data_IF_707989674082
#
_entry.id   IF_707989674082
#
_cell.length_a   1.000
_cell.length_b   1.000
_cell.length_c   1.000
_cell.angle_alpha   90.00
_cell.angle_beta   90.00
_cell.angle_gamma   90.00
#
_symmetry.space_group_name_H-M   'P 1'
#
loop_
_entity.id
_entity.type
_entity.pdbx_description
1 polymer ?
#
# COMPACT_ATOMS: atom_id res chain seq x y z
N UNK A 1 58.83 27.17 -4.51
CA UNK A 1 57.89 27.92 -4.21
C UNK A 1 56.47 27.30 -4.98
N UNK A 2 55.60 27.21 -4.17
CA UNK A 2 54.18 26.87 -4.50
C UNK A 2 53.55 26.23 -5.40
N UNK A 3 52.49 25.35 -4.96
CA UNK A 3 51.40 24.81 -5.26
C UNK A 3 50.98 23.76 -4.78
N UNK A 4 50.92 23.36 -3.38
CA UNK A 4 49.82 22.71 -3.02
C UNK A 4 48.78 21.66 -3.71
N UNK A 5 48.59 20.56 -3.29
CA UNK A 5 47.65 19.69 -2.42
C UNK A 5 46.07 19.58 -3.52
N UNK A 6 45.84 18.69 -4.02
CA UNK A 6 44.74 18.51 -3.81
C UNK A 6 44.34 16.89 -3.74
N UNK A 7 43.29 16.75 -2.50
CA UNK A 7 43.39 15.68 -2.14
C UNK A 7 41.97 15.08 -2.90
N UNK A 8 41.85 13.83 -3.43
CA UNK A 8 40.57 13.48 -4.41
C UNK A 8 39.66 12.47 -3.27
N UNK A 9 39.51 12.66 -1.99
CA UNK A 9 38.15 11.76 -1.83
C UNK A 9 37.08 12.59 -2.10
N UNK A 10 36.98 11.72 -3.45
CA UNK A 10 35.57 11.81 -4.03
C UNK A 10 34.81 10.38 -3.00
N UNK A 11 34.28 10.05 -2.04
CA UNK A 11 33.51 9.39 -1.12
C UNK A 11 32.53 8.68 -1.71
N UNK A 12 32.76 7.20 -1.10
CA UNK A 12 31.71 6.03 -1.57
C UNK A 12 30.83 6.48 -0.43
N UNK A 13 29.84 6.62 -1.16
CA UNK A 13 28.43 7.32 -0.44
C UNK A 13 27.13 7.17 -1.25
N UNK A 14 27.45 6.06 -2.45
CA UNK A 14 26.05 5.65 -2.59
C UNK A 14 25.58 4.13 -2.35
N UNK A 15 25.70 4.20 -0.76
CA UNK A 15 25.27 2.89 -0.07
C UNK A 15 24.71 2.66 0.99
N UNK A 16 24.02 3.89 1.16
CA UNK A 16 22.80 3.81 2.33
C UNK A 16 21.74 4.52 2.11
N UNK A 17 20.77 3.92 0.85
CA UNK A 17 19.55 4.12 0.48
C UNK A 17 19.06 2.94 1.18
N UNK A 18 18.88 3.05 2.64
CA UNK A 18 17.69 2.62 3.28
C UNK A 18 16.78 2.61 2.65
N UNK A 19 16.36 1.41 2.32
CA UNK A 19 14.93 1.29 1.19
C UNK A 19 14.07 1.68 2.99
N UNK A 20 13.12 2.41 2.31
CA UNK A 20 12.27 3.02 3.24
C UNK A 20 11.22 2.21 2.86
N UNK A 21 10.93 1.25 3.49
CA UNK A 21 9.93 0.40 3.03
C UNK A 21 8.62 1.02 3.25
N UNK A 22 7.87 0.89 2.37
CA UNK A 22 6.74 1.76 2.81
C UNK A 22 5.47 0.76 3.25
N UNK A 23 4.61 1.08 4.01
CA UNK A 23 3.93 0.07 4.35
C UNK A 23 2.32 0.37 4.85
N UNK A 24 1.66 -0.58 4.25
CA UNK A 24 -0.09 -0.62 4.60
C UNK A 24 0.17 -1.07 5.60
N UNK A 25 -0.71 -0.27 6.78
CA UNK A 25 -0.67 -0.66 7.92
C UNK A 25 -2.90 -0.09 7.98
N UNK A 26 -2.92 -1.51 9.23
CA UNK A 26 -4.23 -1.58 9.11
C UNK A 26 -4.47 -1.57 10.76
N UNK A 27 -5.76 -1.26 11.20
CA UNK A 27 -5.98 -0.90 12.55
C UNK A 27 -7.63 -2.07 12.67
N UNK A 28 -7.42 -3.27 13.62
CA UNK A 28 -8.62 -3.81 14.05
C UNK A 28 -9.56 -2.93 15.34
N UNK A 29 -10.78 -2.52 14.88
CA UNK A 29 -11.68 -2.12 15.77
C UNK A 29 -11.96 -3.13 17.18
N UNK A 30 -11.50 -4.26 16.79
CA UNK A 30 -11.65 -5.38 18.19
C UNK A 30 -10.37 -5.35 18.71
N UNK A 31 -9.16 -4.91 18.54
CA UNK A 31 -7.93 -5.00 18.74
C UNK A 31 -7.42 -6.50 18.49
N UNK A 32 -8.21 -7.38 17.65
CA UNK A 32 -7.50 -8.80 17.13
C UNK A 32 -7.60 -9.00 15.84
N UNK A 33 -7.06 -10.20 14.97
CA UNK A 33 -6.65 -10.75 13.62
C UNK A 33 -7.74 -11.11 13.55
N UNK A 34 -8.75 -11.81 14.24
CA UNK A 34 -10.07 -12.80 13.29
C UNK A 34 -10.29 -12.80 12.31
N UNK A 35 -10.83 -11.01 12.18
CA UNK A 35 -11.80 -10.27 11.30
C UNK A 35 -11.03 -10.52 10.31
N UNK A 36 -9.67 -10.86 9.71
CA UNK A 36 -9.17 -10.63 8.72
C UNK A 36 -9.36 -11.15 7.52
N UNK A 37 -9.33 -12.71 7.71
CA UNK A 37 -9.69 -13.85 6.30
C UNK A 37 -11.22 -13.56 5.70
N UNK A 38 -11.24 -14.36 4.54
CA UNK A 38 -11.98 -14.23 4.53
C UNK A 38 -12.44 -12.93 2.65
N UNK A 39 -13.43 -13.07 2.26
CA UNK A 39 -13.68 -11.71 1.03
C UNK A 39 -14.03 -10.61 0.93
N UNK A 40 -13.97 -9.96 0.19
CA UNK A 40 -13.56 -8.26 0.65
C UNK A 40 -13.86 -7.80 -1.15
N UNK A 41 -14.65 -6.80 -0.99
CA UNK A 41 -15.22 -6.04 -1.94
C UNK A 41 -15.16 -4.26 -1.14
N UNK A 42 -14.75 -3.44 -2.45
CA UNK A 42 -14.36 -1.91 -2.06
C UNK A 42 -14.44 -1.11 -3.23
N UNK A 43 -14.30 0.14 -3.35
CA UNK A 43 -14.05 1.28 -4.35
C UNK A 43 -13.00 1.98 -3.24
N UNK A 44 -11.97 2.67 -4.37
CA UNK A 44 -11.28 3.47 -4.08
C UNK A 44 -10.93 4.40 -5.09
N UNK A 45 -10.60 5.69 -4.89
CA UNK A 45 -9.93 6.82 -5.66
C UNK A 45 -8.43 7.16 -5.73
N UNK A 46 -8.02 6.89 -6.28
CA UNK A 46 -6.37 7.88 -6.42
C UNK A 46 -6.56 9.61 -7.52
N UNK A 47 -6.12 10.19 -6.84
CA UNK A 47 -5.65 11.49 -7.08
C UNK A 47 -4.32 11.96 -7.34
N UNK A 48 -3.86 12.75 -8.77
CA UNK A 48 -2.84 13.52 -8.20
C UNK A 48 -3.06 14.77 -9.41
N UNK A 49 -2.40 15.76 -9.34
CA UNK A 49 -2.28 17.03 -10.54
C UNK A 49 -2.53 16.51 -11.85
N UNK A 50 -1.30 15.85 -12.10
CA UNK A 50 -1.28 15.25 -13.64
C UNK A 50 -2.38 14.23 -13.97
N UNK A 51 -2.25 13.56 -13.25
CA UNK A 51 -3.43 12.45 -13.82
C UNK A 51 -4.67 12.68 -13.54
N UNK A 52 -5.56 14.10 -12.81
CA UNK A 52 -6.54 13.73 -12.37
C UNK A 52 -7.27 13.25 -11.72
N UNK A 53 -8.59 12.48 -11.45
CA UNK A 53 -9.17 11.81 -10.39
C UNK A 53 -9.58 10.21 -11.08
N UNK A 54 -8.96 8.82 -10.36
CA UNK A 54 -9.38 7.80 -11.42
C UNK A 54 -9.97 6.99 -10.10
N UNK A 55 -10.89 6.57 -10.53
CA UNK A 55 -12.13 5.38 -9.79
C UNK A 55 -11.85 3.81 -9.86
N UNK A 56 -11.46 2.88 -9.02
CA UNK A 56 -11.63 2.10 -9.11
C UNK A 56 -12.48 1.01 -8.01
N UNK A 57 -13.35 0.37 -8.39
CA UNK A 57 -14.07 -0.64 -7.93
C UNK A 57 -13.28 -1.85 -7.76
N UNK A 58 -12.53 -2.79 -6.10
CA UNK A 58 -11.87 -3.43 -5.84
C UNK A 58 -12.76 -4.64 -5.77
N UNK A 59 -12.21 -6.08 -5.59
CA UNK A 59 -12.36 -7.20 -4.41
C UNK A 59 -10.61 -8.02 -4.09
N UNK A 60 -11.38 -8.38 -3.14
CA UNK A 60 -9.82 -9.04 -2.52
C UNK A 60 -10.18 -10.19 -1.52
N UNK A 61 -9.39 -11.10 -1.60
CA UNK A 61 -9.48 -12.46 -0.56
C UNK A 61 -8.05 -12.83 0.00
N UNK A 62 -8.71 -12.56 1.52
CA UNK A 62 -7.63 -12.28 2.59
C UNK A 62 -7.45 -13.86 3.10
N UNK A 63 -6.12 -14.72 3.01
CA UNK A 63 -6.20 -15.74 3.65
C UNK A 63 -6.26 -15.85 5.15
N UNK A 64 -6.65 -17.35 5.65
CA UNK A 64 -6.48 -17.62 7.03
C UNK A 64 -4.97 -17.68 7.34
N UNK A 65 -4.64 -16.74 8.89
CA UNK A 65 -3.59 -16.64 9.80
C UNK A 65 -2.49 -17.96 9.80
N UNK A 66 -1.26 -17.67 9.50
CA UNK A 66 -0.25 -18.96 10.24
C UNK A 66 -0.57 -18.43 11.64
N UNK A 67 0.43 -19.63 12.38
CA UNK A 67 0.49 -19.29 13.85
C UNK A 67 2.00 -18.20 14.43
N UNK A 68 2.14 -17.40 13.06
CA UNK A 68 2.77 -15.82 13.00
C UNK A 68 2.21 -15.11 12.99
N UNK A 69 0.58 -15.13 12.51
CA UNK A 69 0.05 -13.95 12.23
C UNK A 69 -0.05 -13.26 10.80
N UNK A 70 0.91 -14.50 9.80
CA UNK A 70 1.01 -14.25 8.48
C UNK A 70 0.05 -14.73 7.74
N UNK A 71 -0.21 -13.94 6.37
CA UNK A 71 -1.41 -14.47 5.78
C UNK A 71 -1.19 -13.99 4.63
N UNK A 72 -1.85 -14.61 3.21
CA UNK A 72 -1.69 -14.51 1.95
C UNK A 72 -3.01 -13.49 1.38
N UNK A 73 -2.64 -12.39 0.47
CA UNK A 73 -3.78 -11.30 0.29
C UNK A 73 -3.81 -11.32 -1.27
N UNK A 74 -4.34 -11.70 -1.73
CA UNK A 74 -5.20 -11.43 -3.35
C UNK A 74 -6.12 -9.96 -3.81
N UNK A 75 -6.06 -9.41 -4.39
CA UNK A 75 -6.68 -7.99 -4.74
C UNK A 75 -6.81 -7.69 -6.04
N UNK A 76 -7.99 -7.46 -6.85
CA UNK A 76 -7.70 -7.01 -7.94
C UNK A 76 -8.45 -5.47 -7.78
N UNK A 77 -8.05 -4.94 -8.46
CA UNK A 77 -9.10 -3.29 -9.00
C UNK A 77 -9.63 -2.82 -10.16
N UNK A 78 -10.37 -3.11 -10.90
CA UNK A 78 -11.08 -2.02 -11.97
C UNK A 78 -11.13 -0.52 -11.89
N UNK A 79 -10.79 -0.39 -13.07
CA UNK A 79 -11.08 1.39 -13.20
C UNK A 79 -12.82 1.22 -13.27
N UNK A 80 -13.19 2.27 -12.55
CA UNK A 80 -14.88 2.29 -12.90
C UNK A 80 -15.01 3.67 -13.32
N UNK A 81 -14.13 4.76 -13.12
CA UNK A 81 -14.21 5.87 -14.14
C UNK A 81 -12.42 6.80 -14.03
N UNK A 82 -12.18 7.62 -14.58
CA UNK A 82 -11.09 8.22 -14.75
C UNK A 82 -10.47 8.89 -16.47
N UNK A 83 -9.52 9.76 -15.96
CA UNK A 83 -8.66 9.81 -17.39
C UNK A 83 -7.80 8.54 -18.28
N UNK A 84 -7.45 8.38 -19.49
CA UNK A 84 -6.70 7.15 -20.30
C UNK A 84 -5.77 6.82 -19.63
N UNK A 85 -4.90 7.83 -18.82
CA UNK A 85 -4.07 7.84 -17.91
C UNK A 85 -4.32 6.38 -17.02
N UNK A 86 -5.04 6.18 -16.24
CA UNK A 86 -5.83 5.62 -15.19
C UNK A 86 -5.50 4.45 -15.99
N UNK A 87 -4.40 2.86 -15.23
CA UNK A 87 -4.62 1.51 -15.62
C UNK A 87 -6.02 1.23 -15.10
N UNK A 88 -6.10 0.69 -16.21
CA UNK A 88 -8.03 -0.53 -16.58
C UNK A 88 -7.99 -1.29 -15.58
N UNK A 89 -6.87 -2.26 -15.55
CA UNK A 89 -7.20 -3.55 -14.19
C UNK A 89 -6.05 -3.82 -13.66
N UNK A 90 -6.04 -4.06 -12.69
CA UNK A 90 -4.80 -4.55 -11.57
C UNK A 90 -4.87 -5.88 -10.90
N UNK A 91 -4.19 -6.51 -10.73
CA UNK A 91 -4.26 -7.64 -9.66
C UNK A 91 -3.02 -8.01 -9.11
N UNK A 92 -3.16 -8.25 -8.13
CA UNK A 92 -1.55 -8.39 -6.81
C UNK A 92 -1.42 -9.49 -6.11
N UNK A 93 -0.69 -10.11 -5.53
CA UNK A 93 -0.48 -11.06 -4.66
C UNK A 93 0.52 -10.67 -3.69
N UNK A 94 -0.45 -10.05 -1.99
CA UNK A 94 0.74 -9.60 -1.19
C UNK A 94 0.95 -10.29 0.03
N UNK A 95 1.71 -10.02 0.51
CA UNK A 95 2.07 -11.17 2.40
C UNK A 95 1.48 -9.76 3.57
N UNK A 96 0.59 -10.09 3.90
CA UNK A 96 0.07 -9.20 5.62
C UNK A 96 0.74 -9.98 6.82
N UNK A 97 1.56 -9.21 7.27
CA UNK A 97 1.30 -10.00 9.49
C UNK A 97 0.11 -8.83 9.96
N UNK A 98 -0.86 -9.82 10.64
CA UNK A 98 -1.69 -9.45 12.10
C UNK A 98 -0.82 -9.94 13.32
N UNK A 99 -0.84 -8.55 14.05
CA UNK A 99 -0.21 -8.92 15.06
C UNK A 99 -1.08 -7.90 16.17
N UNK A 100 -1.94 -8.43 17.43
CA UNK A 100 -2.23 -7.54 18.10
C UNK A 100 -3.66 -6.49 17.14
N UNK A 101 -4.27 -7.21 16.44
CA UNK A 101 -4.76 -6.07 15.84
C UNK A 101 -4.44 -5.30 14.93
N UNK A 102 -3.12 -4.99 14.51
CA UNK A 102 -2.77 -4.55 13.55
C UNK A 102 -2.11 -5.48 12.38
N UNK A 103 -2.70 -5.11 11.31
CA UNK A 103 -2.47 -5.86 10.04
C UNK A 103 -1.19 -4.67 9.09
N UNK A 104 0.29 -5.08 9.06
CA UNK A 104 0.94 -4.31 8.23
C UNK A 104 1.93 -5.52 6.85
N UNK A 105 1.33 -4.65 5.72
CA UNK A 105 1.68 -5.19 4.29
C UNK A 105 3.21 -4.37 4.11
N UNK A 106 4.16 -4.87 4.22
CA UNK A 106 5.27 -4.42 3.52
C UNK A 106 4.83 -4.26 1.90
N UNK A 107 5.27 -2.98 0.91
CA UNK A 107 5.47 -2.51 -0.27
C UNK A 107 6.48 -1.76 -0.72
N UNK A 108 6.64 -1.52 -1.92
CA UNK A 108 7.45 -0.50 -2.55
C UNK A 108 6.48 0.63 -2.85
N UNK A 109 4.91 0.47 -2.48
CA UNK A 109 4.31 1.87 -3.33
C UNK A 109 3.43 2.58 -2.51
N UNK A 110 4.30 3.31 -1.05
CA UNK A 110 4.02 4.38 -0.14
C UNK A 110 3.29 3.98 0.81
N UNK A 111 2.49 4.46 1.30
CA UNK A 111 2.40 4.11 2.89
C UNK A 111 0.56 4.32 2.66
N UNK A 112 -0.21 3.35 3.09
CA UNK A 112 -1.93 3.46 3.81
C UNK A 112 -1.80 3.32 4.80
N UNK A 113 -2.78 3.93 5.53
CA UNK A 113 -3.14 3.63 7.05
C UNK A 113 -4.98 3.71 7.21
N UNK A 114 -5.30 2.79 7.85
CA UNK A 114 -6.79 2.59 8.00
C UNK A 114 -7.35 1.58 8.85
N UNK A 115 -8.57 1.79 8.91
CA UNK A 115 -9.46 0.77 10.34
C UNK A 115 -9.93 0.08 9.50
N UNK A 116 -10.50 -1.18 10.04
CA UNK A 116 -10.77 -2.28 9.95
C UNK A 116 -11.76 -3.09 10.79
N UNK A 117 -12.97 -3.25 10.50
CA UNK A 117 -13.88 -4.27 11.34
C UNK A 117 -14.38 -5.66 10.53
N UNK A 118 -14.81 -6.16 11.60
CA UNK A 118 -15.80 -7.36 11.09
C UNK A 118 -16.63 -7.19 10.20
N UNK A 119 -16.80 -6.36 9.48
CA UNK A 119 -17.52 -6.29 8.09
C UNK A 119 -17.59 -5.09 7.24
N UNK A 120 -16.57 -3.81 7.67
CA UNK A 120 -16.09 -3.30 6.85
C UNK A 120 -14.80 -2.31 7.52
N UNK A 121 -14.20 -1.35 6.69
CA UNK A 121 -13.15 -0.97 6.77
C UNK A 121 -12.43 0.60 5.46
N UNK A 122 -11.77 1.27 6.16
CA UNK A 122 -11.37 2.56 5.23
C UNK A 122 -9.98 2.76 5.51
N UNK A 123 -9.18 3.38 4.16
CA UNK A 123 -8.18 3.22 4.40
C UNK A 123 -7.87 4.20 3.67
N UNK A 124 -6.38 5.38 3.83
CA UNK A 124 -6.07 6.87 2.95
C UNK A 124 -4.44 6.43 3.19
N UNK A 125 -3.71 7.17 2.56
CA UNK A 125 -2.35 7.95 2.27
C UNK A 125 -1.62 8.18 1.28
N UNK A 126 -0.97 7.65 0.55
CA UNK A 126 -0.14 8.28 -0.64
C UNK A 126 0.72 7.20 -1.28
N UNK A 127 0.30 6.76 -2.57
CA UNK A 127 1.17 5.78 -3.17
C UNK A 127 1.98 6.36 -4.11
N UNK A 128 3.66 6.33 -4.05
CA UNK A 128 4.35 6.54 -5.37
C UNK A 128 4.41 5.66 -6.59
N UNK A 129 3.35 6.08 -7.60
CA UNK A 129 3.31 5.01 -9.03
C UNK A 129 4.38 5.35 -9.59
N UNK A 130 5.20 6.04 -10.09
CA UNK A 130 6.31 6.15 -10.77
C UNK A 130 7.57 7.20 -9.98
N UNK A 131 8.60 7.34 -10.22
CA UNK A 131 9.73 8.54 -9.86
C UNK A 131 9.08 9.99 -9.68
N UNK A 132 8.83 10.34 -8.86
CA UNK A 132 8.40 12.07 -8.77
C UNK A 132 6.87 12.33 -8.64
N UNK A 133 5.75 11.03 -8.87
CA UNK A 133 4.68 10.87 -8.64
C UNK A 133 4.20 10.53 -8.27
N UNK A 134 3.77 11.11 -7.23
CA UNK A 134 2.58 10.41 -5.84
C UNK A 134 0.81 10.58 -6.45
N UNK A 135 0.23 9.75 -5.62
CA UNK A 135 -0.98 9.71 -5.78
C UNK A 135 -1.60 10.02 -4.58
N UNK A 136 -2.65 10.33 -4.14
CA UNK A 136 -2.81 10.42 -3.23
C UNK A 136 -4.52 9.16 -3.28
N UNK A 137 -4.96 8.44 -2.11
CA UNK A 137 -5.71 7.31 -1.94
C UNK A 137 -6.21 7.06 -0.92
N UNK A 138 -8.11 7.32 -1.25
CA UNK A 138 -8.43 6.88 -0.06
C UNK A 138 -9.50 5.50 -0.77
N UNK A 139 -9.49 4.53 -0.12
CA UNK A 139 -10.31 3.09 -0.49
C UNK A 139 -11.60 3.41 0.97
N UNK A 140 -12.73 2.71 0.91
CA UNK A 140 -13.39 2.14 1.43
C UNK A 140 -13.47 0.29 0.62
N UNK A 141 -14.20 -0.23 2.00
CA UNK A 141 -14.22 -2.03 1.43
C UNK A 141 -15.22 -2.33 2.60
N UNK A 142 -15.88 -3.56 2.00
CA UNK A 142 -16.71 -4.00 2.84
C UNK A 142 -16.58 -6.22 2.63
N UNK A 143 -17.09 -6.94 3.62
CA UNK A 143 -16.73 -7.67 3.46
C UNK A 143 -17.89 -8.47 3.01
N UNK A 144 -17.96 -9.33 1.67
CA UNK A 144 -18.56 -10.04 1.19
C UNK A 144 -18.54 -11.74 1.85
N UNK A 145 -20.06 -12.42 1.66
CA UNK A 145 -19.64 -13.66 1.65
C UNK A 145 -20.89 -13.64 3.34
#
# INVERSE_FOLDING_TARGET
MKQKLLIGFTAVALSLAHMAHADFTFYSGANNCDEIPGNWAGSGKATNWLIGECAYNGSGTLGELDTNGSFDIEVSADKSSGSFVCPDHNTTKLKGVCVNGKVTIKTEYGNLSGIFSKTSGSAKGTLSVSPGMDVDVSIQFKRVG
#
